data_IF_180474124801
#
_entry.id   IF_180474124801
#
_cell.length_a   1.000
_cell.length_b   1.000
_cell.length_c   1.000
_cell.angle_alpha   90.00
_cell.angle_beta   90.00
_cell.angle_gamma   90.00
#
_symmetry.space_group_name_H-M   'P 1'
#
loop_
_entity.id
_entity.type
_entity.pdbx_description
1 polymer ?
#
# COMPACT_ATOMS: atom_id res chain seq x y z
N UNK A 1 10.71 -12.18 1.38
CA UNK A 1 11.21 -11.93 3.18
C UNK A 1 11.23 -13.08 3.82
N UNK A 2 11.38 -13.68 4.34
CA UNK A 2 10.91 -15.08 5.43
C UNK A 2 10.43 -14.47 6.73
N UNK A 3 10.53 -12.79 6.94
CA UNK A 3 9.98 -12.36 8.22
C UNK A 3 8.84 -12.70 8.49
N UNK A 4 8.58 -13.66 8.96
CA UNK A 4 6.96 -13.82 9.57
C UNK A 4 6.09 -12.73 10.10
N UNK A 5 6.60 -11.64 10.76
CA UNK A 5 6.10 -10.18 11.20
C UNK A 5 5.33 -9.61 9.52
N UNK A 6 6.40 -9.75 9.05
CA UNK A 6 6.36 -8.63 7.64
C UNK A 6 4.80 -9.50 6.95
N UNK A 7 5.09 -10.93 6.57
CA UNK A 7 3.82 -11.63 5.91
C UNK A 7 2.47 -11.59 6.68
N UNK A 8 2.77 -11.39 8.06
CA UNK A 8 1.33 -11.61 8.46
C UNK A 8 0.47 -9.67 8.43
N UNK A 9 1.90 -8.88 8.65
CA UNK A 9 0.90 -7.65 7.95
C UNK A 9 0.40 -7.19 6.40
N UNK A 10 1.02 -8.27 5.78
CA UNK A 10 0.78 -8.65 4.48
C UNK A 10 -0.25 -9.00 4.27
N UNK A 11 -0.65 -9.72 5.03
CA UNK A 11 -2.06 -10.91 4.95
C UNK A 11 -3.08 -9.98 5.80
N UNK A 12 -2.70 -8.98 6.60
CA UNK A 12 -3.67 -7.96 7.26
C UNK A 12 -3.77 -6.46 6.84
N UNK A 13 -3.05 -6.17 6.17
CA UNK A 13 -2.67 -4.61 5.61
C UNK A 13 -4.18 -4.35 5.65
N UNK A 14 -5.10 -4.46 4.93
CA UNK A 14 -6.56 -4.38 4.58
C UNK A 14 -7.53 -4.24 5.96
N UNK A 15 -6.86 -4.48 6.82
CA UNK A 15 -7.86 -4.83 8.36
C UNK A 15 -8.55 -3.57 8.63
N UNK A 16 -7.39 -2.93 9.14
CA UNK A 16 -8.02 -1.71 10.00
C UNK A 16 -9.25 -0.75 8.86
N UNK A 17 -9.21 -0.73 7.58
CA UNK A 17 -9.61 -0.34 6.79
C UNK A 17 -11.28 -0.42 6.17
N UNK A 18 -11.31 -1.90 6.07
CA UNK A 18 -11.86 -1.98 5.66
C UNK A 18 -12.60 -2.94 6.25
N UNK A 19 -12.65 -3.31 7.71
CA UNK A 19 -13.36 -4.26 8.53
C UNK A 19 -13.31 -3.45 9.92
N UNK A 20 -14.03 -3.87 10.65
CA UNK A 20 -13.99 -3.30 12.22
C UNK A 20 -13.03 -3.41 13.39
N UNK A 21 -11.82 -3.97 12.55
CA UNK A 21 -10.19 -4.26 13.35
C UNK A 21 -10.01 -3.56 14.28
N UNK A 22 -9.57 -3.26 14.99
CA UNK A 22 -8.49 -1.91 15.59
C UNK A 22 -7.27 -2.39 15.28
N UNK A 23 -6.68 -1.32 15.96
CA UNK A 23 -4.92 -1.18 15.96
C UNK A 23 -4.73 -2.12 17.18
N UNK A 24 -5.41 -2.17 18.50
CA UNK A 24 -5.57 -2.34 19.44
C UNK A 24 -5.41 -4.04 19.23
N UNK A 25 -7.20 -4.70 18.50
CA UNK A 25 -6.85 -6.11 18.21
C UNK A 25 -5.81 -6.51 17.77
N UNK A 26 -5.19 -5.92 17.17
CA UNK A 26 -4.08 -6.48 16.23
C UNK A 26 -2.78 -6.52 16.98
N UNK A 27 -2.53 -5.55 18.33
CA UNK A 27 -1.27 -5.86 19.11
C UNK A 27 -1.82 -7.02 19.95
N UNK A 28 -2.94 -6.66 20.72
CA UNK A 28 -2.90 -7.84 21.33
C UNK A 28 -2.92 -9.69 20.65
N UNK A 29 -3.78 -9.24 19.40
CA UNK A 29 -3.26 -10.83 18.65
C UNK A 29 -1.93 -11.12 18.44
N UNK A 30 -1.66 -10.02 17.23
CA UNK A 30 0.02 -10.23 16.74
C UNK A 30 1.41 -9.26 17.25
N UNK A 31 1.10 -8.97 17.95
CA UNK A 31 2.10 -8.34 18.50
C UNK A 31 2.10 -6.99 18.49
N UNK A 32 2.97 -5.85 19.04
CA UNK A 32 3.19 -4.11 18.43
C UNK A 32 3.58 -3.94 17.13
N UNK A 33 4.84 -4.70 16.30
CA UNK A 33 5.53 -4.90 15.12
C UNK A 33 4.60 -5.01 14.13
N UNK A 34 3.73 -5.99 14.30
CA UNK A 34 2.47 -6.54 13.22
C UNK A 34 1.22 -5.03 13.41
N UNK A 35 0.90 -4.23 14.34
CA UNK A 35 0.12 -3.59 14.64
C UNK A 35 0.58 -2.50 13.52
N UNK A 36 1.62 -1.99 14.21
CA UNK A 36 2.72 -0.90 13.42
C UNK A 36 2.50 -1.08 11.75
N UNK A 37 2.59 -1.93 11.43
CA UNK A 37 3.33 -2.65 10.18
C UNK A 37 1.97 -2.19 9.31
N UNK A 38 1.06 -2.80 10.13
CA UNK A 38 -0.59 -3.00 9.36
C UNK A 38 -1.16 -0.99 9.07
N UNK A 39 -0.62 -0.28 10.54
CA UNK A 39 -1.12 0.93 10.20
C UNK A 39 -0.60 1.74 9.36
N UNK A 40 0.69 1.48 9.31
CA UNK A 40 1.32 2.33 8.44
C UNK A 40 1.10 2.31 7.04
N UNK A 41 -0.12 1.18 6.68
CA UNK A 41 -0.47 0.67 5.35
C UNK A 41 -2.17 1.73 5.50
N UNK A 42 -2.41 2.12 6.05
CA UNK A 42 -3.79 2.40 6.68
C UNK A 42 -3.95 3.62 5.60
N UNK A 43 -4.57 4.34 5.54
CA UNK A 43 -4.84 5.69 5.23
C UNK A 43 -5.91 6.59 5.62
N UNK A 44 -6.18 7.76 5.38
CA UNK A 44 -7.31 8.54 6.18
C UNK A 44 -7.99 8.82 4.70
N UNK A 45 -9.03 8.42 4.77
CA UNK A 45 -10.11 8.15 3.85
C UNK A 45 -10.75 9.68 3.90
N UNK A 46 -10.68 10.65 4.92
CA UNK A 46 -11.39 11.55 5.03
C UNK A 46 -10.85 12.93 3.89
N UNK A 47 -9.31 12.51 4.16
CA UNK A 47 -8.53 12.86 2.89
C UNK A 47 -8.85 12.89 1.35
N UNK A 48 -8.31 13.84 0.45
CA UNK A 48 -8.43 13.79 -0.93
C UNK A 48 -7.43 12.32 -1.42
N UNK A 49 -7.73 11.96 -2.65
CA UNK A 49 -6.60 10.49 -3.13
C UNK A 49 -5.42 11.54 -2.97
N UNK A 50 -5.08 12.77 -3.52
CA UNK A 50 -3.68 13.09 -4.14
C UNK A 50 -3.08 13.35 -2.37
N UNK A 51 -3.89 13.93 -1.68
CA UNK A 51 -3.38 14.03 -0.19
C UNK A 51 -2.68 13.12 0.65
N UNK A 52 -3.72 11.57 0.36
CA UNK A 52 -3.37 10.77 1.07
C UNK A 52 -2.15 9.99 0.36
N UNK A 53 -2.00 9.96 -0.86
CA UNK A 53 -0.88 9.42 -1.53
C UNK A 53 0.34 10.09 -1.82
N UNK A 54 0.39 11.78 -1.07
CA UNK A 54 1.23 12.46 -0.87
C UNK A 54 1.81 12.55 0.57
N UNK A 55 0.99 12.05 1.30
CA UNK A 55 1.84 11.31 2.65
C UNK A 55 2.11 10.36 2.47
N UNK A 56 1.67 9.11 1.95
CA UNK A 56 2.20 8.19 1.58
C UNK A 56 3.67 8.06 1.22
N UNK A 57 3.78 8.55 0.02
CA UNK A 57 5.54 8.93 -0.40
C UNK A 57 6.19 9.80 0.53
N UNK A 58 5.64 10.64 1.12
CA UNK A 58 6.35 11.59 2.22
C UNK A 58 7.20 10.48 3.58
N UNK A 59 6.13 9.90 4.08
CA UNK A 59 6.09 8.89 4.90
C UNK A 59 7.55 7.95 4.40
N UNK A 60 7.13 7.01 3.47
CA UNK A 60 7.87 6.26 2.96
C UNK A 60 9.53 7.09 2.83
N UNK A 61 9.92 8.29 2.64
CA UNK A 61 11.01 8.58 2.40
C UNK A 61 12.35 8.26 3.76
N UNK A 62 11.45 8.20 4.55
CA UNK A 62 11.88 8.04 6.47
C UNK A 62 11.41 6.68 7.16
N UNK A 63 10.99 5.72 6.24
CA UNK A 63 10.21 4.62 6.80
C UNK A 63 10.98 3.52 6.87
N UNK A 64 10.97 2.41 7.85
CA UNK A 64 11.91 1.17 7.77
C UNK A 64 12.01 0.32 6.74
N UNK A 65 13.13 -0.57 6.82
CA UNK A 65 12.87 -1.40 5.51
C UNK A 65 11.81 -2.53 5.59
N UNK A 66 11.54 -2.62 6.50
CA UNK A 66 10.32 -3.60 6.88
C UNK A 66 9.03 -3.27 6.68
N UNK A 67 8.80 -1.86 6.29
CA UNK A 67 7.47 -0.85 6.00
C UNK A 67 7.60 -0.81 4.31
N UNK A 68 8.67 -0.32 3.73
CA UNK A 68 9.23 -0.59 2.49
C UNK A 68 8.36 -1.43 1.61
N UNK A 69 9.38 -2.83 2.42
CA UNK A 69 8.92 -4.46 1.87
C UNK A 69 7.59 -4.30 1.88
N UNK A 70 7.09 -4.30 2.85
CA UNK A 70 5.16 -4.36 2.67
C UNK A 70 4.71 -3.42 1.77
N UNK A 71 4.84 -2.71 1.80
CA UNK A 71 4.68 -1.46 0.93
C UNK A 71 4.39 -1.33 -0.68
N UNK A 72 6.27 -2.10 -0.49
CA UNK A 72 6.27 -2.63 -2.16
C UNK A 72 6.02 -3.60 -2.91
N UNK A 73 5.31 -4.70 -1.78
CA UNK A 73 5.18 -5.94 -2.29
C UNK A 73 3.45 -5.72 -2.53
N UNK A 74 2.89 -4.95 -2.11
CA UNK A 74 1.46 -4.54 -2.26
C UNK A 74 1.32 -3.47 -3.90
N UNK A 75 2.25 -2.90 -3.83
CA UNK A 75 2.11 -1.71 -4.83
C UNK A 75 2.29 -2.91 -6.29
N UNK A 76 3.58 -3.74 -6.06
CA UNK A 76 3.78 -4.85 -7.07
C UNK A 76 2.55 -5.67 -7.66
N UNK A 77 1.74 -6.04 -6.37
CA UNK A 77 0.43 -6.57 -7.07
C UNK A 77 -0.40 -6.00 -7.51
N UNK A 78 -0.28 -4.50 -7.15
CA UNK A 78 -1.92 -3.76 -7.92
C UNK A 78 -1.15 -3.58 -9.06
N UNK A 79 -0.21 -3.54 -9.35
CA UNK A 79 0.48 -3.30 -10.96
C UNK A 79 0.51 -4.60 -11.92
N UNK A 80 0.76 -5.88 -11.18
CA UNK A 80 0.29 -6.61 -11.88
C UNK A 80 -0.87 -7.27 -12.54
N UNK A 81 -1.64 -6.88 -11.21
CA UNK A 81 -3.47 -6.72 -11.73
C UNK A 81 -3.15 -6.12 -12.21
N UNK A 82 -2.84 -4.48 -12.62
CA UNK A 82 -3.17 -3.48 -13.66
C UNK A 82 -3.36 -4.00 -14.98
N UNK A 83 -1.62 -4.30 -15.38
CA UNK A 83 -1.29 -5.15 -16.25
C UNK A 83 -2.20 -6.25 -17.22
N UNK A 84 -2.01 -6.90 -16.46
CA UNK A 84 -3.26 -8.14 -16.77
C UNK A 84 -4.28 -7.98 -17.00
N UNK A 85 -5.36 -7.06 -16.40
CA UNK A 85 -6.61 -6.58 -16.54
C UNK A 85 -6.65 -5.08 -18.21
N UNK A 86 -5.63 -4.71 -18.25
CA UNK A 86 -5.09 -3.60 -19.58
C UNK A 86 -5.27 -4.76 -20.26
N UNK A 87 -4.45 -5.47 -20.38
CA UNK A 87 -4.52 -6.64 -21.58
C UNK A 87 -5.60 -6.82 -21.88
N UNK A 88 -7.12 -7.30 -20.94
CA UNK A 88 -8.10 -7.82 -21.28
C UNK A 88 -9.33 -6.53 -21.93
N UNK A 89 -9.17 -5.40 -20.86
CA UNK A 89 -10.15 -4.32 -21.17
C UNK A 89 -9.42 -3.16 -21.45
N UNK A 90 -8.25 -3.02 -21.67
CA UNK A 90 -7.61 -1.56 -22.36
C UNK A 90 -8.15 -0.44 -21.42
N UNK A 91 -7.92 0.59 -21.84
CA UNK A 91 -8.17 2.20 -21.30
C UNK A 91 -9.68 2.21 -20.44
N UNK A 92 -10.30 1.12 -20.61
CA UNK A 92 -11.35 1.07 -19.84
C UNK A 92 -10.93 0.51 -18.37
N UNK A 93 -10.24 -0.03 -17.91
CA UNK A 93 -9.37 -0.38 -17.09
C UNK A 93 -9.40 1.06 -15.26
N UNK A 94 -9.01 2.26 -16.07
CA UNK A 94 -9.60 3.43 -15.29
C UNK A 94 -10.57 4.31 -14.62
N UNK A 95 -10.88 3.65 -15.44
CA UNK A 95 -12.75 3.70 -14.84
C UNK A 95 -13.10 2.46 -13.59
N UNK A 96 -12.57 1.54 -13.29
CA UNK A 96 -12.76 0.76 -12.12
C UNK A 96 -11.90 1.11 -10.88
N UNK A 97 -11.35 2.60 -10.78
CA UNK A 97 -10.70 2.86 -9.82
C UNK A 97 -11.68 4.06 -9.27
N UNK A 98 -11.32 4.76 -8.40
CA UNK A 98 -11.69 5.98 -7.60
C UNK A 98 -11.17 7.03 -8.05
N UNK A 99 -9.49 7.16 -7.86
CA UNK A 99 -8.68 8.16 -9.45
C UNK A 99 -8.42 7.61 -10.50
N UNK A 100 -9.44 8.23 -11.62
CA UNK A 100 -10.06 7.23 -12.93
C UNK A 100 -8.67 8.66 -14.15
N UNK A 101 -8.22 9.33 -13.33
CA UNK A 101 -7.25 10.18 -14.26
C UNK A 101 -5.81 9.38 -14.00
N UNK A 102 -5.23 8.23 -15.34
CA UNK A 102 -4.27 7.65 -15.58
C UNK A 102 -2.99 8.55 -15.15
N UNK A 103 -2.49 9.59 -15.50
CA UNK A 103 -1.57 10.29 -15.08
C UNK A 103 -0.93 10.28 -14.04
N UNK A 104 -2.44 10.99 -12.65
CA UNK A 104 -2.22 10.46 -11.24
C UNK A 104 -1.63 9.58 -11.30
N UNK A 105 -2.27 8.12 -11.22
CA UNK A 105 -1.64 6.90 -11.00
C UNK A 105 -0.24 7.08 -11.08
N UNK A 106 0.24 7.01 -12.85
CA UNK A 106 1.48 7.37 -13.30
C UNK A 106 1.84 7.79 -12.04
N UNK A 107 1.85 9.10 -11.91
CA UNK A 107 2.58 9.93 -11.06
C UNK A 107 2.71 8.89 -9.83
N UNK A 108 1.62 8.71 -9.07
CA UNK A 108 2.14 7.88 -7.86
C UNK A 108 3.08 7.02 -7.79
N UNK A 109 2.86 5.45 -8.89
CA UNK A 109 3.55 4.31 -8.99
C UNK A 109 5.16 4.84 -9.27
N UNK A 110 5.28 5.67 -10.06
CA UNK A 110 6.48 6.35 -10.67
C UNK A 110 7.15 6.71 -9.23
N UNK A 111 6.78 7.69 -8.82
CA UNK A 111 7.52 7.95 -7.20
C UNK A 111 7.71 7.40 -6.57
N UNK A 112 6.62 6.20 -6.51
CA UNK A 112 7.46 5.05 -5.44
C UNK A 112 8.42 4.52 -5.97
N UNK A 113 8.77 3.65 -7.13
CA UNK A 113 9.94 2.88 -7.65
C UNK A 113 11.07 3.95 -7.22
N UNK A 114 10.66 4.89 -7.39
CA UNK A 114 12.27 5.71 -6.54
C UNK A 114 12.49 5.48 -5.93
N UNK A 115 11.60 5.53 -4.87
CA UNK A 115 11.56 5.56 -3.08
C UNK A 115 11.99 3.44 -2.53
N UNK A 116 11.81 2.61 -3.75
CA UNK A 116 12.25 1.95 -3.22
C UNK A 116 13.44 1.25 -3.57
N UNK A 117 14.06 1.95 -5.03
CA UNK A 117 15.78 2.12 -5.21
C UNK A 117 16.67 1.50 -4.06
N UNK A 118 17.55 0.93 -3.76
CA UNK A 118 18.41 0.52 -2.70
C UNK A 118 17.45 -0.20 -1.62
N UNK A 119 16.39 -1.10 -2.24
CA UNK A 119 16.30 -1.74 -1.49
C UNK A 119 16.65 -3.27 -2.28
N UNK A 120 17.22 -4.27 -1.65
CA UNK A 120 17.55 -5.47 -2.37
C UNK A 120 17.48 -6.79 -1.06
#
# INVERSE_FOLDING_TARGET
TNDEEILAAALLHDTIEDTGVTYEDLKQEFGTRVADLVAAESEDKSKTWIERKGHTLEHLKTASPAEKILTMADKLSNIRSMARDYLLVGEELWQRFNMKDREKQAWYYTSMIDLFKGLE
#
